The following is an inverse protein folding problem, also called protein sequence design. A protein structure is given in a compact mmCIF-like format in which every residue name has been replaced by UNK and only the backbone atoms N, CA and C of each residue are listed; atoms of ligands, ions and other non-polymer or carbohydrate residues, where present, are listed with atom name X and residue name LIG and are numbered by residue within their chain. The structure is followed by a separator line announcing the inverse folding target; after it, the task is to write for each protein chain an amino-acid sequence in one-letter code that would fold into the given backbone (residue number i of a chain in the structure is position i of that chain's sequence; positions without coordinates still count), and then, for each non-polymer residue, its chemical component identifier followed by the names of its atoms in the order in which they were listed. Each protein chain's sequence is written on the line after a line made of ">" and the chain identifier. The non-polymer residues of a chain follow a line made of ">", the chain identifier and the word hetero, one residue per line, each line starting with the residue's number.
data_IF_329503855308
#
_entry.id   IF_329503855308
#
_cell.length_a   1.000
_cell.length_b   1.000
_cell.length_c   1.000
_cell.angle_alpha   90.00
_cell.angle_beta   90.00
_cell.angle_gamma   90.00
#
_symmetry.space_group_name_H-M   'P 1'
#
loop_
_entity.id
_entity.type
_entity.pdbx_description
1 polymer ?
#
# COMPACT_ATOMS: atom_id res chain seq x y z
N UNK A 1 10.20 -9.84 7.46
CA UNK A 1 10.20 -8.75 8.10
C UNK A 1 9.63 -8.89 9.48
N UNK A 2 9.61 -8.38 10.45
CA UNK A 2 9.05 -7.91 11.61
C UNK A 2 8.18 -7.05 12.24
N UNK A 3 7.54 -6.49 12.58
CA UNK A 3 6.09 -5.31 12.57
C UNK A 3 7.38 -4.31 13.65
N UNK A 4 8.22 -4.41 14.21
CA UNK A 4 8.83 -3.21 14.60
C UNK A 4 9.66 -2.45 13.02
N UNK A 5 10.19 -4.00 12.33
CA UNK A 5 11.55 -3.52 11.20
C UNK A 5 10.11 -2.93 10.48
N UNK A 6 8.88 -3.01 9.71
CA UNK A 6 7.93 -2.41 9.21
C UNK A 6 7.45 -1.03 9.66
N UNK A 7 7.45 -0.96 10.95
CA UNK A 7 7.09 0.09 11.63
C UNK A 7 8.25 1.06 11.54
N UNK A 8 9.46 0.69 11.17
CA UNK A 8 10.56 1.56 11.54
C UNK A 8 10.94 2.22 10.00
N UNK A 9 10.38 1.06 9.13
CA UNK A 9 10.73 1.33 7.37
C UNK A 9 9.57 2.34 7.15
N UNK A 10 8.18 2.32 7.57
CA UNK A 10 7.03 3.23 7.46
C UNK A 10 7.90 4.96 7.80
N UNK A 11 8.52 4.91 9.35
CA UNK A 11 8.99 6.10 9.86
C UNK A 11 10.01 6.84 8.88
N UNK A 12 10.86 6.23 7.98
CA UNK A 12 12.06 6.21 7.30
C UNK A 12 11.19 6.58 5.59
N UNK A 13 9.93 5.94 5.51
CA UNK A 13 9.75 6.45 4.01
C UNK A 13 9.16 7.68 4.25
N UNK A 14 8.48 8.48 5.36
CA UNK A 14 7.51 9.46 5.68
C UNK A 14 8.40 10.75 6.17
N UNK A 15 9.57 10.40 6.14
CA UNK A 15 10.43 11.65 6.17
C UNK A 15 11.45 11.67 5.01
N UNK A 16 11.41 11.16 4.77
CA UNK A 16 12.40 11.29 2.80
C UNK A 16 11.64 12.09 2.34
N UNK A 17 12.34 12.76 1.52
CA UNK A 17 11.87 13.70 0.71
C UNK A 17 11.47 12.78 -0.86
N UNK A 18 10.31 13.27 -1.45
CA UNK A 18 10.14 12.75 -2.41
C UNK A 18 10.97 13.18 -3.52
N UNK A 19 11.25 11.96 -4.29
CA UNK A 19 12.67 12.46 -5.79
C UNK A 19 11.59 12.98 -6.61
N UNK A 20 12.32 13.81 -7.37
CA UNK A 20 12.17 14.88 -8.86
C UNK A 20 11.77 13.67 -10.21
N UNK A 21 12.19 12.84 -9.90
CA UNK A 21 12.43 11.56 -11.34
C UNK A 21 11.45 9.93 -10.77
N UNK A 22 10.92 9.63 -11.12
CA UNK A 22 10.16 8.24 -10.98
C UNK A 22 11.54 7.03 -11.15
N UNK A 23 11.58 6.65 -10.30
CA UNK A 23 12.35 5.33 -9.42
C UNK A 23 11.57 4.15 -9.35
N UNK A 24 12.13 2.66 -9.63
CA UNK A 24 11.51 1.03 -9.62
C UNK A 24 12.31 0.73 -9.32
N UNK A 25 11.90 -0.50 -8.58
CA UNK A 25 12.69 -1.13 -7.97
C UNK A 25 11.56 -2.11 -7.57
N UNK A 26 12.64 -4.28 -7.46
CA UNK A 26 11.44 -4.78 -7.39
C UNK A 26 10.34 -4.83 -6.45
N UNK A 27 11.07 -4.39 -5.05
CA UNK A 27 10.26 -3.68 -3.51
C UNK A 27 9.58 -2.19 -3.10
N UNK A 28 10.41 -1.36 -4.10
CA UNK A 28 10.03 -0.28 -4.02
C UNK A 28 10.21 0.88 -5.14
N UNK A 29 9.21 1.93 -5.24
CA UNK A 29 8.59 2.57 -6.47
C UNK A 29 8.61 4.19 -5.61
N UNK A 30 9.05 4.74 -6.10
CA UNK A 30 8.89 6.30 -5.50
C UNK A 30 9.00 7.00 -6.79
N UNK A 31 8.82 8.75 -6.82
CA UNK A 31 8.18 9.35 -8.11
C UNK A 31 8.11 10.90 -6.70
N UNK A 32 7.73 11.23 -7.97
CA UNK A 32 7.18 13.36 -7.61
C UNK A 32 6.08 13.12 -6.86
N UNK A 33 5.79 12.96 -5.30
CA UNK A 33 4.95 13.03 -4.39
C UNK A 33 4.20 12.05 -3.77
N UNK A 34 5.53 11.13 -4.22
CA UNK A 34 4.90 9.70 -3.61
C UNK A 34 6.21 8.33 -3.42
N UNK A 35 6.02 7.89 -1.92
CA UNK A 35 7.06 6.60 -2.06
C UNK A 35 5.89 5.38 -1.96
N UNK A 36 6.39 3.94 -2.51
CA UNK A 36 5.64 2.86 -2.42
C UNK A 36 6.70 1.66 -1.84
N UNK A 37 6.17 1.29 -0.96
CA UNK A 37 7.19 -0.06 -0.62
C UNK A 37 6.69 -1.20 0.02
N UNK A 38 6.90 -2.48 -0.25
CA UNK A 38 6.42 -4.19 -0.02
C UNK A 38 7.23 -4.35 1.35
N UNK A 39 6.16 -4.30 2.39
CA UNK A 39 6.88 -4.35 3.58
C UNK A 39 6.91 -6.24 4.38
N UNK A 40 6.40 -6.94 3.34
CA UNK A 40 6.74 -8.39 3.26
C UNK A 40 6.07 -8.67 2.05
N UNK A 41 6.55 -9.56 1.76
CA UNK A 41 6.48 -10.63 0.24
C UNK A 41 5.84 -11.72 0.61
N UNK A 42 5.19 -12.41 0.17
CA UNK A 42 5.15 -13.89 0.33
C UNK A 42 5.93 -14.66 -1.38
N UNK A 43 5.50 -15.89 -1.16
CA UNK A 43 5.61 -16.90 -1.72
C UNK A 43 4.93 -16.80 -2.91
N UNK A 44 5.60 -17.21 -3.67
CA UNK A 44 4.64 -17.17 -5.65
C UNK A 44 3.55 -18.77 -5.75
N UNK A 45 2.80 -18.59 -6.16
CA UNK A 45 1.32 -19.58 -6.09
C UNK A 45 1.66 -20.22 -7.39
N UNK A 46 2.52 -20.47 -7.93
CA UNK A 46 2.60 -21.61 -9.22
C UNK A 46 2.28 -23.22 -9.01
N UNK A 47 2.54 -23.66 -8.03
CA UNK A 47 2.04 -24.77 -7.61
C UNK A 47 1.13 -24.81 -6.62
N UNK A 48 0.59 -24.00 -5.82
CA UNK A 48 0.28 -23.55 -4.82
C UNK A 48 -1.78 -23.68 -4.94
N UNK A 49 -2.00 -25.12 -3.99
CA UNK A 49 -3.87 -25.59 -4.29
C UNK A 49 -4.96 -24.11 -3.44
N UNK A 50 -5.60 -24.34 -3.94
CA UNK A 50 -6.74 -23.12 -3.01
C UNK A 50 -6.59 -22.96 -1.91
N UNK A 51 -6.06 -24.01 -1.01
CA UNK A 51 -6.11 -23.90 0.57
C UNK A 51 -4.95 -23.31 0.47
N UNK A 52 -3.97 -23.67 0.60
CA UNK A 52 -2.15 -22.60 0.31
C UNK A 52 -2.57 -21.42 0.02
N UNK A 53 -3.39 -20.91 -0.85
CA UNK A 53 -3.55 -19.56 -1.36
C UNK A 53 -4.80 -18.76 -0.27
N UNK A 54 -5.85 -19.25 0.23
CA UNK A 54 -6.38 -18.64 1.09
C UNK A 54 -5.86 -18.72 2.51
N UNK A 55 -4.58 -19.83 2.62
CA UNK A 55 -4.00 -19.71 4.20
C UNK A 55 -2.99 -18.19 4.44
N UNK A 56 -2.72 -17.84 2.81
CA UNK A 56 -1.29 -16.91 2.66
C UNK A 56 -2.59 -15.75 2.89
N UNK A 57 -3.60 -15.76 2.28
CA UNK A 57 -4.40 -14.50 2.38
C UNK A 57 -4.76 -14.31 3.91
N UNK A 58 -5.26 -15.47 4.63
CA UNK A 58 -5.59 -14.95 6.58
C UNK A 58 -4.43 -14.36 6.48
N UNK A 59 -2.98 -14.99 6.18
CA UNK A 59 -1.67 -15.20 7.38
C UNK A 59 -1.31 -12.46 7.02
N UNK A 60 -1.84 -12.81 5.56
CA UNK A 60 -1.26 -11.61 5.03
C UNK A 60 -3.01 -10.02 5.50
N UNK A 61 -3.64 -10.69 5.90
CA UNK A 61 -4.77 -10.12 6.50
C UNK A 61 -4.49 -9.96 8.29
N UNK A 62 -4.01 -10.85 8.45
CA UNK A 62 -3.79 -10.57 10.02
C UNK A 62 -2.53 -9.99 9.78
N UNK A 63 -1.35 -9.79 9.62
CA UNK A 63 -0.02 -9.45 9.36
C UNK A 63 -0.78 -7.50 8.91
N UNK A 64 -2.31 -7.47 7.90
CA UNK A 64 -2.33 -5.66 7.81
C UNK A 64 -2.41 -5.78 9.16
N UNK A 65 -3.90 -6.39 9.81
CA UNK A 65 -4.54 -5.93 10.84
C UNK A 65 -3.40 -5.65 12.22
N UNK A 66 -2.40 -6.32 12.24
CA UNK A 66 -1.82 -6.21 13.36
C UNK A 66 -1.08 -4.85 13.20
N UNK A 67 -0.32 -4.67 11.74
CA UNK A 67 0.57 -2.98 11.52
C UNK A 67 -0.88 -2.15 11.75
N UNK A 68 -2.14 -2.12 11.60
CA UNK A 68 -2.73 -1.12 11.52
C UNK A 68 -3.69 -0.65 12.94
N UNK A 69 -3.48 -1.43 13.60
CA UNK A 69 -3.56 -1.73 15.07
C UNK A 69 -2.61 -0.73 15.67
N UNK A 70 -1.23 -1.28 15.21
CA UNK A 70 -0.32 -0.85 15.93
C UNK A 70 0.12 1.16 15.41
N UNK A 71 -0.25 0.99 14.18
CA UNK A 71 -0.26 2.53 13.47
C UNK A 71 -1.75 3.29 14.11
N UNK A 72 -2.35 2.55 15.11
CA UNK A 72 -4.04 3.01 15.16
C UNK A 72 -3.28 3.81 16.55
N UNK A 73 -3.00 3.25 17.39
CA UNK A 73 -2.09 3.92 18.58
C UNK A 73 -1.32 4.70 18.64
N UNK A 74 -0.87 5.32 17.47
CA UNK A 74 0.19 6.22 16.95
C UNK A 74 -0.67 7.51 16.50
N UNK A 75 -1.16 7.29 15.71
CA UNK A 75 -1.91 8.57 14.51
C UNK A 75 -3.76 8.34 15.14
N UNK A 76 -4.11 7.54 15.67
CA UNK A 76 -5.35 7.10 15.61
C UNK A 76 -6.14 6.33 14.90
N UNK A 77 -7.60 6.64 14.49
CA UNK A 77 -8.04 5.61 13.64
C UNK A 77 -7.83 5.84 12.00
N UNK A 78 -7.42 4.99 11.13
CA UNK A 78 -7.39 5.09 9.87
C UNK A 78 -8.91 5.70 9.19
N UNK A 79 -9.19 5.93 7.56
CA UNK A 79 -9.96 6.38 7.23
C UNK A 79 -9.56 5.06 6.37
N UNK A 80 -10.55 5.10 5.38
CA UNK A 80 -10.28 4.03 4.26
C UNK A 80 -10.32 4.46 3.05
N UNK A 81 -9.61 3.66 2.22
CA UNK A 81 -9.53 4.55 0.92
C UNK A 81 -9.87 2.98 -0.09
N UNK A 82 -11.00 3.26 -1.15
CA UNK A 82 -11.06 2.15 -1.94
C UNK A 82 -11.29 2.19 -3.36
N UNK A 83 -9.70 1.29 -3.45
CA UNK A 83 -8.55 1.86 -4.69
C UNK A 83 -10.02 0.89 -5.79
N UNK A 84 -10.49 0.23 -5.63
CA UNK A 84 -11.81 -0.06 -7.24
C UNK A 84 -12.40 0.81 -7.84
N UNK A 85 -12.81 1.66 -6.89
CA UNK A 85 -12.94 3.01 -7.70
C UNK A 85 -11.69 3.36 -8.10
N UNK A 86 -10.90 4.40 -8.25
CA UNK A 86 -9.67 4.49 -8.61
C UNK A 86 -9.24 3.37 -9.78
N UNK A 87 -9.12 2.18 -10.31
CA UNK A 87 -9.64 1.53 -11.40
C UNK A 87 -10.14 1.67 -12.03
N UNK A 88 -11.60 1.48 -12.29
CA UNK A 88 -12.37 2.15 -12.80
C UNK A 88 -12.65 3.59 -13.07
N UNK A 89 -11.83 4.74 -12.19
CA UNK A 89 -11.62 6.19 -12.90
C UNK A 89 -10.41 5.81 -14.15
N UNK A 90 -9.34 5.11 -13.51
CA UNK A 90 -8.20 4.82 -14.65
C UNK A 90 -8.75 4.11 -15.68
N UNK A 91 -9.34 3.38 -15.62
CA UNK A 91 -9.98 2.48 -17.04
C UNK A 91 -10.73 3.67 -17.61
N UNK A 92 -11.56 4.47 -17.17
CA UNK A 92 -12.49 5.88 -17.75
C UNK A 92 -11.59 6.57 -18.17
N UNK A 93 -10.58 6.84 -18.60
CA UNK A 93 -9.74 7.56 -18.76
C UNK A 93 -9.76 9.42 -17.33
N UNK A 94 -10.24 8.71 -16.61
CA UNK A 94 -9.78 10.41 -15.54
C UNK A 94 -8.90 10.27 -14.49
N UNK A 95 -8.19 11.46 -14.20
CA UNK A 95 -7.12 11.21 -13.62
C UNK A 95 -7.23 10.68 -11.97
N UNK A 96 -6.03 9.95 -11.95
CA UNK A 96 -6.01 9.20 -10.44
C UNK A 96 -4.02 10.10 -10.08
N UNK A 97 -4.46 10.14 -8.75
CA UNK A 97 -3.43 11.09 -8.28
C UNK A 97 -2.19 10.03 -8.33
N UNK A 98 -0.94 10.02 -8.05
CA UNK A 98 0.12 8.56 -7.13
C UNK A 98 0.22 9.46 -5.48
N UNK A 99 0.10 8.39 -4.84
CA UNK A 99 0.85 6.73 -5.53
C UNK A 99 -0.79 6.17 -5.79
N UNK A 100 -1.87 6.26 -5.87
CA UNK A 100 -2.91 5.54 -6.36
C UNK A 100 -3.27 4.90 -7.54
N UNK A 101 -2.74 5.93 -8.63
CA UNK A 101 -2.81 5.39 -9.89
C UNK A 101 -1.81 4.27 -9.73
N UNK A 102 -0.90 3.86 -9.05
CA UNK A 102 0.00 3.10 -9.09
C UNK A 102 -0.02 1.67 -8.34
N UNK A 103 -1.08 1.81 -7.56
CA UNK A 103 -1.84 1.08 -6.34
C UNK A 103 -3.56 0.49 -6.56
N UNK A 104 -4.03 0.81 -7.57
CA UNK A 104 -5.31 0.75 -7.67
C UNK A 104 -5.27 -0.67 -8.79
N UNK A 105 -4.40 -1.18 -9.52
CA UNK A 105 -4.11 -2.72 -10.24
C UNK A 105 -3.87 -3.22 -9.24
N UNK A 106 -3.32 -3.50 -8.01
CA UNK A 106 -2.60 -4.44 -6.78
C UNK A 106 -3.16 -4.19 -6.23
N UNK A 107 -3.92 -3.29 -5.21
CA UNK A 107 -4.65 -3.39 -3.46
C UNK A 107 -6.01 -2.95 -3.90
N UNK A 108 -7.20 -3.30 -3.66
CA UNK A 108 -8.22 -3.50 -3.36
C UNK A 108 -8.81 -3.10 -2.58
N UNK A 109 -8.28 -2.37 -1.58
CA UNK A 109 -8.34 -1.32 -0.31
C UNK A 109 -7.17 -0.74 0.37
N UNK A 110 -6.98 0.47 0.99
CA UNK A 110 -5.83 1.06 1.92
C UNK A 110 -6.55 1.39 3.20
N UNK A 111 -5.94 1.16 4.05
CA UNK A 111 -6.04 1.76 5.42
C UNK A 111 -4.99 2.97 5.61
N UNK A 112 -5.66 4.43 5.61
CA UNK A 112 -4.96 5.51 5.15
C UNK A 112 -5.36 6.45 6.81
N UNK A 113 -3.93 7.22 7.31
CA UNK A 113 -3.43 8.62 7.95
C UNK A 113 -3.26 9.90 7.15
N UNK A 114 -3.47 10.91 7.84
CA UNK A 114 -2.74 11.90 7.31
C UNK A 114 -1.85 12.07 8.41
N UNK A 115 -0.50 12.40 8.50
CA UNK A 115 0.53 12.88 9.52
C UNK A 115 1.56 14.04 9.21
N UNK A 116 1.60 14.84 9.64
CA UNK A 116 2.27 16.30 9.71
C UNK A 116 2.72 16.44 8.06
N UNK A 117 1.43 16.77 7.31
CA UNK A 117 1.07 17.17 5.64
C UNK A 117 1.72 15.42 4.61
N UNK A 118 2.00 14.73 5.27
CA UNK A 118 1.93 13.55 4.20
C UNK A 118 0.17 12.60 4.62
N UNK A 119 0.36 11.76 3.30
CA UNK A 119 -0.77 10.43 3.68
C UNK A 119 0.30 9.61 3.68
N UNK A 120 -0.13 8.27 4.65
CA UNK A 120 -0.04 7.35 4.61
C UNK A 120 -0.45 6.15 4.84
N UNK A 121 -0.47 5.29 3.52
CA UNK A 121 -1.56 3.77 3.51
C UNK A 121 -0.41 2.53 3.33
N UNK A 122 -1.24 1.98 4.43
CA UNK A 122 -1.36 0.43 4.03
C UNK A 122 -1.87 -0.42 3.74
N UNK A 123 -2.04 -1.48 3.02
CA UNK A 123 -2.88 -2.56 2.21
C UNK A 123 -2.21 -3.59 2.02
N UNK A 124 -2.81 -4.74 2.00
CA UNK A 124 -2.38 -6.01 0.96
C UNK A 124 -2.88 -6.12 -0.50
N UNK A 125 -2.25 -6.41 -1.33
CA UNK A 125 -2.50 -6.45 -2.53
C UNK A 125 -1.61 -7.80 -3.47
N UNK A 126 -2.08 -7.89 -4.45
CA UNK A 126 -1.70 -9.11 -5.21
C UNK A 126 -1.78 -8.48 -6.81
N UNK A 127 -0.87 -8.32 -7.95
CA UNK A 127 -1.10 -7.93 -8.76
C UNK A 127 -1.78 -8.42 -10.10
N UNK A 128 -1.49 -10.14 -9.81
CA UNK A 128 -2.37 -11.00 -10.50
C UNK A 128 -2.45 -12.28 -9.53
N UNK A 129 -2.97 -13.04 -9.69
CA UNK A 129 -3.54 -14.30 -9.09
C UNK A 129 -2.17 -15.43 -8.81
N UNK A 130 -1.38 -15.25 -9.93
CA UNK A 130 -0.34 -16.49 -9.92
C UNK A 130 0.62 -15.58 -8.99
N UNK A 131 0.77 -14.54 -8.79
CA UNK A 131 1.87 -13.83 -8.21
C UNK A 131 1.83 -13.96 -6.90
N UNK A 132 2.75 -13.59 -5.96
CA UNK A 132 2.93 -13.52 -4.59
C UNK A 132 1.69 -12.23 -3.79
N UNK A 133 1.24 -12.96 -3.08
CA UNK A 133 0.62 -11.29 -2.02
C UNK A 133 1.79 -10.44 -1.21
N UNK A 134 1.46 -9.34 -1.41
CA UNK A 134 2.22 -8.28 -0.83
C UNK A 134 1.14 -6.89 0.47
N UNK A 135 2.36 -7.07 1.43
CA UNK A 135 1.52 -6.22 2.63
C UNK A 135 2.27 -4.97 2.44
N UNK A 136 1.99 -3.90 1.49
CA UNK A 136 2.39 -2.76 1.30
C UNK A 136 2.39 -1.70 1.65
N UNK A 137 2.92 -0.31 2.19
CA UNK A 137 2.99 0.68 2.32
C UNK A 137 3.23 1.94 1.19
N UNK A 138 2.37 2.93 1.27
CA UNK A 138 2.77 3.86 0.46
C UNK A 138 2.59 5.06 1.08
N UNK A 139 3.27 6.22 0.51
CA UNK A 139 3.40 7.80 1.65
C UNK A 139 2.89 8.17 0.19
N UNK A 140 2.38 9.22 0.16
CA UNK A 140 1.77 10.19 -0.45
C UNK A 140 2.05 12.03 0.31
N UNK A 141 1.55 12.94 -0.92
CA UNK A 141 1.04 14.29 -0.74
C UNK A 141 -0.08 14.04 0.09
N UNK A 142 -0.34 15.17 1.34
CA UNK A 142 -1.56 15.11 1.73
C UNK A 142 -3.08 14.57 1.47
N UNK A 143 -3.34 15.49 0.34
CA UNK A 143 -4.12 15.41 -0.40
C UNK A 143 -4.36 13.93 -1.88
N UNK A 144 -3.40 13.01 -1.88
CA UNK A 144 -3.36 11.69 -2.10
C UNK A 144 -4.32 11.12 -2.29
N UNK A 145 -4.83 10.77 -0.93
CA UNK A 145 -6.44 10.16 -0.90
C UNK A 145 -7.89 11.04 -1.16
N UNK A 146 -7.49 12.59 -1.95
CA UNK A 146 -8.72 13.09 -1.84
C UNK A 146 -9.23 12.83 -3.45
N UNK A 147 -10.10 11.94 -3.40
CA UNK A 147 -10.97 11.78 -4.46
C UNK A 147 -11.31 12.97 -5.51
N UNK A 148 -11.36 14.06 -5.06
CA UNK A 148 -11.47 15.33 -6.05
C UNK A 148 -10.66 15.97 -6.35
N UNK A 149 -10.41 15.95 -7.78
CA UNK A 149 -9.74 16.98 -9.08
C UNK A 149 -10.43 16.15 -10.44
#
# INVERSE_FOLDING_TARGET
>A
MTLDEQLTTIDLLRRRPFPAERGRSALFESGPGFHIAALRVGEAFWDADLTEVAEAEEEFEAGLTALVQALSLRWGAPGTVDLAACLERTATGLPVRPPLDTLCGYVPRMHGWRVRGRWIGVGVGQGDPELPLQLLVAVGEEDAADTAG
#
